data_IF_719824144281
#
_entry.id   IF_719824144281
#
_cell.length_a   1.000
_cell.length_b   1.000
_cell.length_c   1.000
_cell.angle_alpha   90.00
_cell.angle_beta   90.00
_cell.angle_gamma   90.00
#
_symmetry.space_group_name_H-M   'P 1'
#
loop_
_entity.id
_entity.type
_entity.pdbx_description
1 polymer ?
#
# COMPACT_ATOMS: atom_id res chain seq x y z
N UNK A 1 16.76 -17.90 -14.25
CA UNK A 1 18.04 -18.19 -14.26
C UNK A 1 18.88 -16.47 -14.32
N UNK A 2 18.40 -15.89 -15.45
CA UNK A 2 19.09 -14.57 -15.90
C UNK A 2 18.48 -13.55 -14.53
N UNK A 3 17.14 -13.60 -14.05
CA UNK A 3 16.72 -12.71 -13.11
C UNK A 3 17.19 -12.92 -12.04
N UNK A 4 17.49 -14.07 -11.25
CA UNK A 4 18.31 -13.98 -10.30
C UNK A 4 19.87 -13.28 -10.29
N UNK A 5 20.27 -13.71 -11.40
CA UNK A 5 21.28 -12.39 -11.41
C UNK A 5 21.26 -11.31 -11.36
N UNK A 6 20.59 -10.78 -11.87
CA UNK A 6 20.49 -9.59 -11.85
C UNK A 6 19.77 -9.14 -10.22
N UNK A 7 19.03 -10.17 -9.73
CA UNK A 7 18.92 -9.38 -8.11
C UNK A 7 20.47 -10.01 -6.86
N UNK A 8 21.35 -11.13 -7.57
CA UNK A 8 22.08 -10.81 -7.03
C UNK A 8 22.75 -9.65 -7.53
N UNK A 9 23.49 -8.94 -8.25
CA UNK A 9 24.11 -7.69 -8.45
C UNK A 9 23.63 -6.88 -7.79
N UNK A 10 22.46 -6.69 -7.82
CA UNK A 10 21.73 -5.18 -7.13
C UNK A 10 21.94 -5.50 -5.43
N UNK A 11 22.07 -6.82 -4.61
CA UNK A 11 21.81 -7.10 -3.25
C UNK A 11 23.24 -7.48 -2.61
N UNK A 12 24.25 -7.58 -3.79
CA UNK A 12 25.59 -7.37 -3.48
C UNK A 12 26.36 -5.65 -4.15
N UNK A 13 25.57 -5.40 -4.24
CA UNK A 13 26.01 -3.89 -4.81
C UNK A 13 27.03 -3.94 -5.93
N UNK A 14 26.66 -4.85 -6.52
CA UNK A 14 27.84 -5.16 -7.90
C UNK A 14 27.63 -4.62 -8.76
N UNK A 15 25.73 -3.85 -9.11
CA UNK A 15 25.12 -3.07 -10.06
C UNK A 15 24.63 -2.07 -9.17
N UNK A 16 24.45 -0.55 -9.62
CA UNK A 16 23.78 0.48 -8.66
C UNK A 16 22.21 0.44 -8.38
N UNK A 17 21.97 0.67 -7.65
CA UNK A 17 20.46 0.61 -7.21
C UNK A 17 19.78 1.57 -8.19
N UNK A 18 20.35 2.40 -8.41
CA UNK A 18 19.40 3.62 -9.49
C UNK A 18 18.97 3.30 -10.56
N UNK A 19 19.85 2.10 -11.45
CA UNK A 19 19.17 1.52 -12.60
C UNK A 19 17.69 1.03 -12.48
N UNK A 20 17.25 0.95 -11.19
CA UNK A 20 15.39 1.12 -10.99
C UNK A 20 14.84 1.84 -11.21
N UNK A 21 15.42 2.74 -11.76
CA UNK A 21 14.57 3.80 -12.28
C UNK A 21 14.17 4.66 -13.58
N UNK A 22 14.76 3.05 -14.02
CA UNK A 22 14.28 2.65 -15.75
C UNK A 22 13.24 2.20 -15.69
N UNK A 23 12.68 1.09 -14.71
CA UNK A 23 11.57 0.36 -14.47
C UNK A 23 10.27 1.44 -13.48
N UNK A 24 9.42 1.06 -14.83
CA UNK A 24 8.05 1.78 -14.26
C UNK A 24 6.86 0.92 -14.25
N UNK A 25 6.16 1.38 -12.83
CA UNK A 25 4.96 0.24 -12.78
C UNK A 25 4.07 1.19 -12.29
N UNK A 26 3.27 1.59 -13.26
CA UNK A 26 1.58 1.68 -13.57
C UNK A 26 1.09 0.45 -14.14
N UNK A 27 -0.32 0.51 -14.04
CA UNK A 27 -1.43 0.07 -14.87
C UNK A 27 -0.86 0.42 -16.23
N UNK A 28 -0.71 1.69 -16.86
CA UNK A 28 -0.98 1.82 -17.76
C UNK A 28 0.38 1.83 -18.81
N UNK A 29 1.85 1.66 -18.69
CA UNK A 29 2.97 1.98 -18.82
C UNK A 29 3.78 0.44 -19.01
N UNK A 30 2.74 -0.93 -18.05
CA UNK A 30 3.60 -1.91 -18.03
C UNK A 30 3.11 -3.05 -18.82
N UNK A 31 3.32 -3.77 -19.49
CA UNK A 31 3.27 -5.31 -20.02
C UNK A 31 3.15 -6.50 -18.95
N UNK A 32 2.33 -7.52 -19.37
CA UNK A 32 2.36 -8.66 -18.04
C UNK A 32 3.87 -8.90 -18.50
N UNK A 33 4.69 -9.21 -19.23
CA UNK A 33 5.67 -9.47 -19.13
C UNK A 33 7.12 -8.63 -18.36
N UNK A 34 6.79 -7.14 -18.67
CA UNK A 34 7.31 -6.59 -17.62
C UNK A 34 6.76 -6.72 -16.05
N UNK A 35 5.65 -6.74 -15.47
CA UNK A 35 5.05 -7.26 -14.80
C UNK A 35 5.94 -8.70 -14.08
N UNK A 36 6.28 -9.47 -14.44
CA UNK A 36 6.09 -10.21 -14.25
C UNK A 36 7.95 -10.67 -13.75
N UNK A 37 8.48 -9.62 -14.44
CA UNK A 37 10.67 -9.54 -14.65
C UNK A 37 10.35 -8.65 -12.89
N UNK A 38 9.23 -7.50 -12.98
CA UNK A 38 9.32 -7.05 -11.76
C UNK A 38 9.19 -7.91 -10.67
N UNK A 39 8.03 -8.68 -10.45
CA UNK A 39 7.53 -9.57 -9.35
C UNK A 39 8.82 -10.23 -9.21
N UNK A 40 9.37 -10.75 -9.95
CA UNK A 40 10.27 -12.31 -9.99
C UNK A 40 11.53 -11.40 -8.94
N UNK A 41 11.88 -10.30 -9.90
CA UNK A 41 12.92 -9.36 -9.33
C UNK A 41 13.44 -9.14 -7.58
N UNK A 42 11.92 -8.42 -7.43
CA UNK A 42 11.63 -8.52 -6.39
C UNK A 42 11.49 -9.16 -5.00
N UNK A 43 10.76 -10.40 -5.61
CA UNK A 43 10.93 -11.44 -4.77
C UNK A 43 12.09 -12.36 -4.74
N UNK A 44 13.24 -12.11 -5.32
CA UNK A 44 14.53 -12.80 -5.33
C UNK A 44 15.40 -11.24 -4.62
N UNK A 45 15.08 -10.61 -4.07
CA UNK A 45 15.92 -9.40 -3.35
C UNK A 45 15.51 -9.84 -1.89
N UNK A 46 14.12 -10.03 -2.03
CA UNK A 46 13.33 -10.08 -0.97
C UNK A 46 13.71 -11.65 -0.23
N UNK A 47 14.18 -12.29 -1.15
CA UNK A 47 14.30 -13.82 -0.52
C UNK A 47 16.16 -13.41 0.01
N UNK A 48 16.70 -12.59 -0.73
CA UNK A 48 18.79 -12.76 -0.72
C UNK A 48 18.34 -11.56 0.59
N UNK A 49 18.12 -10.55 0.59
CA UNK A 49 18.26 -9.59 1.82
C UNK A 49 17.15 -9.88 2.85
N UNK A 50 16.65 -10.19 2.78
CA UNK A 50 15.54 -9.95 3.88
C UNK A 50 14.37 -8.89 3.55
N UNK A 51 12.98 -9.32 3.64
CA UNK A 51 11.84 -7.96 3.82
C UNK A 51 12.50 -6.97 4.28
N UNK A 52 13.22 -6.78 5.67
CA UNK A 52 13.19 -5.66 6.22
C UNK A 52 14.54 -4.54 5.84
N UNK A 53 15.41 -4.97 5.20
CA UNK A 53 16.74 -4.66 4.60
C UNK A 53 16.48 -4.04 3.49
N UNK A 54 15.55 -5.17 2.73
CA UNK A 54 15.17 -4.52 1.40
C UNK A 54 14.27 -3.06 1.40
N UNK A 55 13.44 -3.23 2.66
CA UNK A 55 12.39 -1.95 2.71
C UNK A 55 13.18 -0.54 3.05
N UNK A 56 14.37 -0.72 4.34
CA UNK A 56 15.66 0.27 4.20
C UNK A 56 16.22 0.70 3.07
N UNK A 57 16.60 -0.12 2.37
CA UNK A 57 17.19 0.26 0.90
C UNK A 57 16.34 0.73 -0.02
N UNK A 58 14.57 0.79 -0.29
CA UNK A 58 14.03 1.38 -0.97
C UNK A 58 13.69 2.55 -0.25
N UNK A 59 13.41 2.86 1.13
CA UNK A 59 13.39 4.06 1.86
C UNK A 59 14.99 5.01 2.15
N UNK A 60 16.11 4.66 1.55
CA UNK A 60 16.86 5.60 1.49
C UNK A 60 16.51 6.92 0.83
N UNK A 61 17.05 8.35 1.68
CA UNK A 61 16.58 9.57 1.28
C UNK A 61 17.49 9.85 -0.04
N UNK A 62 18.69 8.95 -0.61
CA UNK A 62 19.17 9.63 -1.33
C UNK A 62 18.86 8.99 -2.86
N UNK A 63 17.90 8.09 -1.94
CA UNK A 63 17.76 7.26 -3.53
C UNK A 63 16.10 7.38 -3.97
N UNK A 64 15.35 8.21 -3.45
CA UNK A 64 14.12 8.15 -3.82
C UNK A 64 13.45 8.47 -5.37
N UNK A 65 14.48 9.05 -5.47
CA UNK A 65 14.27 9.66 -6.80
C UNK A 65 14.50 8.35 -7.96
N UNK A 66 15.18 7.35 -7.64
CA UNK A 66 15.34 6.28 -8.50
C UNK A 66 14.31 5.08 -8.75
N UNK A 67 13.37 5.17 -7.23
CA UNK A 67 12.13 4.44 -6.78
C UNK A 67 10.79 5.11 -7.43
N UNK A 68 10.95 6.02 -7.42
CA UNK A 68 9.64 6.69 -7.37
C UNK A 68 8.65 6.00 -8.62
N UNK A 69 9.32 5.75 -9.40
CA UNK A 69 8.36 5.11 -10.94
C UNK A 69 8.14 3.56 -10.89
N UNK A 70 8.39 3.31 -9.11
CA UNK A 70 7.89 1.52 -8.98
C UNK A 70 7.11 1.77 -7.88
N UNK A 71 7.27 3.38 -6.64
CA UNK A 71 6.78 3.15 -5.18
C UNK A 71 6.44 4.97 -5.51
N UNK A 72 5.29 4.69 -6.95
CA UNK A 72 4.63 6.18 -7.14
C UNK A 72 3.84 6.65 -5.97
N UNK A 73 3.77 8.06 -5.88
CA UNK A 73 3.12 8.71 -4.49
C UNK A 73 2.46 10.25 -5.73
N UNK A 74 2.62 10.09 -6.80
CA UNK A 74 2.24 11.12 -7.28
C UNK A 74 0.25 10.95 -7.59
N UNK A 75 -0.19 9.70 -8.02
CA UNK A 75 -1.21 9.43 -8.34
C UNK A 75 -2.00 8.52 -7.17
N UNK A 76 -3.16 8.63 -6.53
CA UNK A 76 -3.92 7.73 -6.21
C UNK A 76 -4.49 6.38 -6.58
N UNK A 77 -4.69 6.18 -7.97
CA UNK A 77 -4.60 5.01 -8.56
C UNK A 77 -3.27 4.15 -8.77
N UNK A 78 -2.01 4.90 -9.00
CA UNK A 78 -0.88 4.33 -9.38
C UNK A 78 -0.43 3.49 -7.84
N UNK A 79 -0.26 4.67 -6.54
CA UNK A 79 0.18 4.24 -5.63
C UNK A 79 -0.83 2.81 -5.28
N UNK A 80 -2.47 2.90 -5.19
CA UNK A 80 -2.88 1.79 -5.22
C UNK A 80 -2.35 0.77 -5.82
N UNK A 81 -2.21 0.78 -7.24
CA UNK A 81 -1.63 -0.66 -8.61
C UNK A 81 -0.07 -1.11 -7.75
N UNK A 82 0.56 -0.12 -7.52
CA UNK A 82 2.07 -1.07 -6.57
C UNK A 82 1.65 -1.49 -5.32
N UNK A 83 1.42 -1.03 -4.55
CA UNK A 83 0.89 -1.52 -2.99
C UNK A 83 -0.23 -2.80 -3.18
N UNK A 84 -1.15 -3.20 -4.45
CA UNK A 84 -1.48 -4.20 -4.84
C UNK A 84 -0.83 -5.27 -5.36
N UNK A 85 -0.11 -4.71 -6.23
CA UNK A 85 1.13 -5.57 -6.85
C UNK A 85 1.98 -6.14 -5.78
N UNK A 86 2.57 -5.62 -4.90
CA UNK A 86 3.56 -6.33 -4.28
C UNK A 86 3.10 -6.88 -3.20
N UNK A 87 1.63 -6.73 -2.50
CA UNK A 87 1.55 -7.87 -1.56
C UNK A 87 0.66 -8.52 -2.56
N UNK A 88 0.12 -8.92 -3.54
CA UNK A 88 -0.42 -9.73 -4.26
C UNK A 88 1.07 -10.69 -4.64
N UNK A 89 2.54 -10.39 -5.00
CA UNK A 89 3.49 -10.97 -4.93
C UNK A 89 4.19 -11.61 -3.59
N UNK A 90 3.51 -11.39 -2.49
CA UNK A 90 4.18 -11.81 -1.31
C UNK A 90 5.21 -10.78 -0.79
N UNK A 91 5.59 -9.53 -0.97
CA UNK A 91 6.07 -8.92 -0.56
C UNK A 91 5.66 -7.87 -0.13
N UNK A 92 4.36 -7.00 0.46
CA UNK A 92 3.86 -6.21 0.70
C UNK A 92 4.35 -5.24 2.10
N UNK A 93 5.89 -5.84 2.46
CA UNK A 93 6.28 -5.04 3.67
C UNK A 93 6.91 -3.44 3.22
N UNK A 94 7.40 -4.19 1.77
CA UNK A 94 7.86 -2.89 1.24
C UNK A 94 7.01 -1.55 0.73
N UNK A 95 5.52 -1.59 1.23
CA UNK A 95 4.49 -0.88 0.80
C UNK A 95 4.26 0.15 1.69
N UNK A 96 4.96 -0.20 3.09
CA UNK A 96 4.13 0.16 4.09
C UNK A 96 4.33 1.75 4.00
N UNK A 97 5.33 2.51 3.43
CA UNK A 97 5.46 4.05 3.49
C UNK A 97 3.82 4.12 2.30
N UNK A 98 4.03 3.79 1.44
CA UNK A 98 2.79 3.94 0.80
C UNK A 98 1.97 3.67 1.45
N UNK A 99 1.19 3.43 2.13
CA UNK A 99 -0.19 2.93 2.41
C UNK A 99 -0.09 3.87 3.57
N UNK A 100 0.93 4.08 4.27
CA UNK A 100 0.60 5.47 5.25
C UNK A 100 0.30 6.97 4.45
N UNK A 101 0.88 7.28 3.57
CA UNK A 101 0.93 8.11 2.41
C UNK A 101 -0.82 8.08 2.07
N UNK A 102 -1.38 7.28 1.09
CA UNK A 102 -2.61 6.93 0.56
C UNK A 102 -3.36 6.99 1.75
N UNK A 103 -3.17 7.00 2.88
CA UNK A 103 -4.48 7.19 4.09
C UNK A 103 -4.24 8.46 4.45
N UNK A 104 -2.80 8.96 4.43
CA UNK A 104 -3.29 10.42 4.68
C UNK A 104 -3.60 11.29 4.13
N UNK A 105 -3.39 11.50 2.76
CA UNK A 105 -3.99 11.74 1.15
C UNK A 105 -5.92 11.67 1.25
N UNK A 106 -6.17 10.27 1.92
CA UNK A 106 -7.42 10.29 1.82
C UNK A 106 -7.99 11.25 2.90
N UNK A 107 -7.38 11.14 3.93
CA UNK A 107 -7.97 12.09 5.35
C UNK A 107 -7.85 13.60 4.40
N UNK A 108 -6.59 14.08 3.57
CA UNK A 108 -7.13 15.53 3.70
C UNK A 108 -8.09 15.73 2.81
N UNK A 109 -8.23 14.86 1.71
CA UNK A 109 -9.33 15.14 0.72
C UNK A 109 -10.78 15.06 1.68
N UNK A 110 -10.93 14.25 2.35
CA UNK A 110 -12.31 14.38 2.89
C UNK A 110 -12.63 15.29 4.12
N UNK A 111 -11.18 15.95 4.60
CA UNK A 111 -11.14 17.56 5.41
C UNK A 111 -11.88 18.53 4.34
N UNK A 112 -11.79 18.40 2.91
CA UNK A 112 -12.03 19.27 2.34
C UNK A 112 -12.91 19.04 1.56
N UNK A 113 -13.88 18.44 1.49
CA UNK A 113 -15.08 17.67 1.05
C UNK A 113 -16.21 18.09 2.16
N UNK A 114 -15.87 19.17 3.32
CA UNK A 114 -16.88 19.43 4.34
C UNK A 114 -17.66 20.33 3.04
N UNK A 115 -18.70 20.83 3.17
CA UNK A 115 -19.53 21.15 2.28
C UNK A 115 -19.59 22.66 3.39
N UNK A 116 -19.50 24.09 2.96
CA UNK A 116 -20.01 25.30 3.78
C UNK A 116 -21.47 25.15 4.15
N UNK A 117 -21.30 24.65 5.72
CA UNK A 117 -23.06 24.68 5.82
C UNK A 117 -23.70 26.05 6.10
N UNK A 118 -24.98 25.53 5.89
CA UNK A 118 -26.00 26.77 5.95
C UNK A 118 -26.86 25.79 6.49
N UNK A 119 -27.19 25.93 7.92
CA UNK A 119 -28.30 25.71 9.08
C UNK A 119 -27.77 24.34 10.14
N UNK A 120 -28.36 24.23 11.15
CA UNK A 120 -28.63 23.40 11.98
C UNK A 120 -29.86 21.66 11.97
N UNK A 121 -29.22 20.85 12.69
CA UNK A 121 -29.92 19.59 12.91
C UNK A 121 -29.31 18.49 12.34
N UNK A 122 -28.84 17.71 12.81
CA UNK A 122 -29.77 16.54 13.95
C UNK A 122 -28.61 15.75 14.57
N UNK A 123 -27.94 16.17 15.74
CA UNK A 123 -27.28 14.78 16.37
C UNK A 123 -28.01 13.65 16.38
N UNK A 124 -27.13 12.47 15.78
CA UNK A 124 -27.72 11.00 16.26
C UNK A 124 -26.31 10.51 16.42
N UNK A 125 -25.85 9.92 17.50
CA UNK A 125 -24.76 9.21 18.63
C UNK A 125 -25.46 7.97 18.39
N UNK A 126 -24.70 6.92 17.54
CA UNK A 126 -24.86 6.09 18.00
C UNK A 126 -23.72 4.75 18.26
N UNK A 127 -24.21 4.71 19.55
CA UNK A 127 -23.39 4.20 20.54
C UNK A 127 -23.57 2.50 20.58
N UNK A 128 -23.20 1.91 20.60
CA UNK A 128 -22.61 0.08 20.64
C UNK A 128 -23.80 -0.29 21.81
N UNK A 129 -24.79 -1.83 21.50
CA UNK A 129 -24.39 -2.77 22.95
C UNK A 129 -25.79 -3.93 22.70
N UNK A 130 -25.54 -4.68 22.39
CA UNK A 130 -26.11 -6.38 22.82
C UNK A 130 -27.90 -6.01 23.74
N UNK A 131 -28.57 -7.02 22.89
CA UNK A 131 -29.68 -7.15 23.61
C UNK A 131 -29.86 -8.54 23.41
N UNK A 132 -29.44 -8.70 25.11
CA UNK A 132 -30.13 -10.14 26.17
C UNK A 132 -30.88 -9.80 26.43
N UNK A 133 -32.57 -10.26 26.58
CA UNK A 133 -33.28 -9.61 27.91
C UNK A 133 -34.46 -10.66 28.15
N UNK A 134 -33.91 -11.45 29.08
CA UNK A 134 -34.33 -12.47 29.91
C UNK A 134 -35.51 -11.22 30.90
N UNK A 135 -36.62 -11.46 30.71
CA UNK A 135 -37.78 -12.38 32.08
C UNK A 135 -38.80 -11.34 32.55
N UNK A 136 -39.79 -11.84 32.43
CA UNK A 136 -41.49 -11.82 33.12
C UNK A 136 -42.07 -10.57 33.48
N UNK A 137 -42.94 -10.41 33.48
CA UNK A 137 -44.46 -10.46 34.43
C UNK A 137 -45.77 -10.67 33.67
N UNK A 138 -46.80 -11.63 34.19
CA UNK A 138 -47.83 -11.06 34.93
C UNK A 138 -49.20 -11.51 34.22
N UNK A 139 -50.11 -12.34 33.99
CA UNK A 139 -51.43 -12.04 34.78
C UNK A 139 -52.28 -11.63 33.80
N UNK A 140 -53.56 -12.57 33.70
CA UNK A 140 -54.66 -12.66 33.64
C UNK A 140 -55.74 -13.68 32.52
N UNK A 141 -55.99 -15.01 33.33
CA UNK A 141 -57.40 -15.53 33.03
C UNK A 141 -58.55 -15.13 31.67
N UNK A 142 -59.19 -16.15 31.18
CA UNK A 142 -59.69 -16.64 30.81
C UNK A 142 -60.09 -17.99 30.72
#
# INVERSE_FOLDING_TARGET
MWLNFFAHLLATDALPWHVLAYIVLTEEDTTSSSRIFIKILFQELAEQLGIRLLNERLNDPTMQQSFESILPKDNPKNTRFAINFFTSSGIGGITENLREYLKNTSRHIMKEQKPVSLGPESESESSDSERDDHRRKRRRRT
#
